data_IF_178890495650
#
_entry.id   IF_178890495650
#
_cell.length_a   1.000
_cell.length_b   1.000
_cell.length_c   1.000
_cell.angle_alpha   90.00
_cell.angle_beta   90.00
_cell.angle_gamma   90.00
#
_symmetry.space_group_name_H-M   'P 1'
#
loop_
_entity.id
_entity.type
_entity.pdbx_description
1 polymer ?
#
# COMPACT_ATOMS: atom_id res chain seq x y z
N UNK A 1 -56.41 -30.01 -42.96
CA UNK A 1 -56.03 -28.79 -42.68
C UNK A 1 -56.05 -28.12 -41.00
N UNK A 2 -56.50 -29.15 -39.89
CA UNK A 2 -56.83 -29.10 -39.14
C UNK A 2 -55.05 -29.25 -38.30
N UNK A 3 -54.67 -30.23 -38.62
CA UNK A 3 -53.49 -31.52 -38.02
C UNK A 3 -52.34 -29.92 -38.30
N UNK A 4 -52.33 -29.40 -39.23
CA UNK A 4 -51.32 -29.07 -39.66
C UNK A 4 -50.97 -27.45 -39.28
N UNK A 5 -51.88 -27.13 -38.61
CA UNK A 5 -51.88 -25.65 -38.03
C UNK A 5 -51.74 -26.21 -35.99
N UNK A 6 -52.02 -27.23 -36.06
CA UNK A 6 -51.95 -28.09 -34.43
C UNK A 6 -50.27 -27.99 -34.30
N UNK A 7 -50.16 -28.75 -35.36
CA UNK A 7 -48.14 -29.01 -35.25
C UNK A 7 -47.30 -27.79 -35.38
N UNK A 8 -47.91 -26.25 -36.49
CA UNK A 8 -47.40 -25.11 -36.39
C UNK A 8 -47.36 -25.02 -35.34
N UNK A 9 -48.70 -24.29 -34.32
CA UNK A 9 -48.71 -24.04 -33.04
C UNK A 9 -47.69 -24.49 -31.91
N UNK A 10 -47.81 -26.04 -31.49
CA UNK A 10 -46.41 -27.01 -30.90
C UNK A 10 -45.25 -26.88 -31.06
N UNK A 11 -45.27 -26.26 -32.34
CA UNK A 11 -43.70 -25.99 -32.79
C UNK A 11 -42.78 -24.75 -32.26
N UNK A 12 -44.10 -23.80 -31.97
CA UNK A 12 -44.08 -22.33 -31.74
C UNK A 12 -44.18 -22.24 -30.16
N UNK A 13 -44.97 -23.22 -29.56
CA UNK A 13 -44.90 -22.70 -28.09
C UNK A 13 -43.37 -23.43 -27.41
N UNK A 14 -42.79 -24.58 -28.67
CA UNK A 14 -41.20 -25.21 -28.23
C UNK A 14 -40.57 -24.08 -28.24
N UNK A 15 -40.83 -23.27 -29.50
CA UNK A 15 -39.09 -22.10 -29.45
C UNK A 15 -39.61 -21.08 -28.37
N UNK A 16 -40.63 -20.84 -27.31
CA UNK A 16 -40.64 -19.83 -26.73
C UNK A 16 -40.10 -20.18 -25.11
N UNK A 17 -39.78 -21.51 -24.87
CA UNK A 17 -38.83 -21.80 -23.89
C UNK A 17 -37.71 -21.90 -23.85
N UNK A 18 -37.22 -21.91 -25.04
CA UNK A 18 -35.68 -21.62 -25.74
C UNK A 18 -35.05 -20.28 -24.91
N UNK A 19 -35.37 -19.27 -24.68
CA UNK A 19 -35.58 -18.15 -23.90
C UNK A 19 -34.15 -18.23 -22.85
N UNK A 20 -34.14 -19.11 -22.22
CA UNK A 20 -33.73 -19.44 -20.96
C UNK A 20 -32.09 -19.91 -20.84
N UNK A 21 -31.66 -20.37 -22.11
CA UNK A 21 -30.61 -21.37 -22.56
C UNK A 21 -29.28 -20.22 -23.45
N UNK A 22 -29.82 -18.71 -23.83
CA UNK A 22 -28.59 -17.60 -24.52
C UNK A 22 -27.12 -18.28 -23.75
N UNK A 23 -26.47 -18.61 -24.54
CA UNK A 23 -24.83 -18.49 -23.57
C UNK A 23 -25.12 -17.06 -23.62
N UNK A 24 -24.26 -17.31 -21.87
CA UNK A 24 -23.46 -15.86 -21.91
C UNK A 24 -23.37 -15.88 -20.23
N UNK A 25 -22.30 -15.04 -19.74
CA UNK A 25 -22.54 -14.35 -18.82
C UNK A 25 -23.15 -13.66 -18.04
N UNK A 26 -23.84 -13.82 -18.02
CA UNK A 26 -24.99 -12.23 -17.62
C UNK A 26 -25.08 -13.02 -15.66
N UNK A 27 -25.20 -11.91 -15.00
CA UNK A 27 -25.68 -12.02 -13.72
C UNK A 27 -27.54 -11.70 -13.62
N UNK A 28 -28.29 -12.89 -13.22
CA UNK A 28 -29.40 -12.89 -13.36
C UNK A 28 -30.04 -11.82 -12.17
N UNK A 29 -30.39 -10.39 -12.29
CA UNK A 29 -30.72 -9.77 -11.44
C UNK A 29 -31.97 -10.32 -10.83
N UNK A 30 -32.75 -10.72 -11.00
CA UNK A 30 -34.16 -10.99 -10.61
C UNK A 30 -33.47 -12.22 -9.35
N UNK A 31 -32.80 -12.85 -9.53
CA UNK A 31 -31.92 -13.66 -7.89
C UNK A 31 -31.61 -12.87 -6.81
N UNK A 32 -31.21 -11.59 -7.29
CA UNK A 32 -31.02 -10.19 -6.36
C UNK A 32 -32.17 -9.75 -5.51
N UNK A 33 -33.54 -10.04 -6.11
CA UNK A 33 -34.47 -9.91 -5.51
C UNK A 33 -35.05 -11.24 -4.98
N UNK A 34 -36.05 -10.66 -3.51
CA UNK A 34 -36.53 -11.28 -2.30
C UNK A 34 -37.70 -11.98 -3.03
N UNK A 35 -37.09 -13.52 -3.41
CA UNK A 35 -38.85 -14.46 -2.94
C UNK A 35 -37.92 -15.46 -2.01
N UNK A 36 -39.17 -15.76 -1.07
CA UNK A 36 -38.65 -17.06 -0.32
C UNK A 36 -38.73 -18.10 -1.17
N UNK A 37 -37.65 -18.82 -1.71
CA UNK A 37 -37.14 -20.00 -1.45
C UNK A 37 -37.05 -20.59 -0.41
N UNK A 38 -37.42 -22.07 -0.17
CA UNK A 38 -37.42 -23.21 0.87
C UNK A 38 -35.65 -23.75 0.55
N UNK A 39 -34.54 -22.85 0.24
CA UNK A 39 -33.41 -22.91 -0.06
C UNK A 39 -32.72 -22.20 0.67
N UNK A 40 -31.65 -22.11 1.65
CA UNK A 40 -30.97 -21.01 2.06
C UNK A 40 -30.40 -19.89 1.03
N UNK A 41 -31.32 -19.23 0.19
CA UNK A 41 -30.88 -18.33 -0.92
C UNK A 41 -29.88 -17.12 0.54
N UNK A 42 -29.00 -16.47 0.04
CA UNK A 42 -28.09 -15.99 0.85
C UNK A 42 -28.70 -14.47 0.20
N UNK A 43 -29.81 -13.51 1.00
CA UNK A 43 -30.03 -12.75 0.77
C UNK A 43 -29.37 -11.65 0.49
N UNK A 44 -28.47 -11.18 0.29
CA UNK A 44 -27.77 -9.68 -0.80
C UNK A 44 -28.09 -8.59 -0.52
N UNK A 45 -28.21 -7.64 0.24
CA UNK A 45 -28.26 -6.32 0.74
C UNK A 45 -27.88 -6.08 -0.61
N UNK A 46 -28.69 -5.18 -1.71
CA UNK A 46 -28.18 -3.80 -2.40
C UNK A 46 -28.59 -2.51 -1.75
N UNK A 47 -26.94 -1.99 -1.97
CA UNK A 47 -27.53 -0.17 -1.51
C UNK A 47 -27.37 0.32 -3.15
N UNK A 48 -28.69 0.99 -2.97
CA UNK A 48 -28.94 2.18 -4.45
C UNK A 48 -27.41 3.54 -3.93
N UNK A 49 -26.64 3.66 -4.62
CA UNK A 49 -25.46 4.55 -4.78
C UNK A 49 -26.44 6.17 -5.00
N UNK A 50 -26.40 6.57 -3.52
CA UNK A 50 -27.11 7.90 -3.56
C UNK A 50 -25.91 9.17 -3.33
N UNK A 51 -26.32 10.48 -2.95
CA UNK A 51 -25.51 11.62 -2.68
C UNK A 51 -25.01 11.15 -1.28
N UNK A 52 -25.98 10.29 -0.42
CA UNK A 52 -25.85 10.31 1.30
C UNK A 52 -24.78 9.04 1.31
N UNK A 53 -24.78 8.07 0.44
CA UNK A 53 -23.70 7.10 0.48
C UNK A 53 -22.40 7.42 0.25
N UNK A 54 -22.03 8.22 -0.82
CA UNK A 54 -21.36 8.88 -1.08
C UNK A 54 -20.18 9.40 -0.02
N UNK A 55 -21.19 10.78 0.30
CA UNK A 55 -20.94 11.29 1.30
C UNK A 55 -20.67 10.66 3.12
N UNK A 56 -21.31 9.62 3.47
CA UNK A 56 -21.31 8.80 4.52
C UNK A 56 -19.46 7.54 4.03
N UNK A 57 -19.23 7.57 3.11
CA UNK A 57 -18.04 6.73 2.43
C UNK A 57 -16.75 7.77 2.94
N UNK A 58 -16.75 8.88 2.46
CA UNK A 58 -16.14 10.15 2.18
C UNK A 58 -16.08 10.24 4.00
N UNK A 59 -16.86 10.56 4.23
CA UNK A 59 -16.83 10.78 6.03
C UNK A 59 -16.17 9.33 6.98
N UNK A 60 -16.34 8.24 6.13
CA UNK A 60 -15.78 6.86 7.29
C UNK A 60 -13.97 6.94 6.41
N UNK A 61 -13.81 7.42 5.70
CA UNK A 61 -12.38 7.89 4.97
C UNK A 61 -11.74 8.37 6.06
N UNK A 62 -12.44 9.54 5.88
CA UNK A 62 -11.52 10.40 7.01
C UNK A 62 -11.51 10.49 8.14
N UNK A 63 -13.02 9.86 9.06
CA UNK A 63 -12.55 9.12 10.39
C UNK A 63 -11.80 8.03 10.60
N UNK A 64 -11.62 6.97 9.56
CA UNK A 64 -10.66 5.87 9.63
C UNK A 64 -9.30 6.62 9.49
N UNK A 65 -8.85 7.69 8.78
CA UNK A 65 -7.61 7.91 8.99
C UNK A 65 -7.30 8.72 9.98
N UNK A 66 -7.88 9.41 10.88
CA UNK A 66 -7.57 9.96 12.08
C UNK A 66 -7.62 8.71 13.51
N UNK A 67 -8.53 7.46 13.29
CA UNK A 67 -8.78 6.71 14.15
C UNK A 67 -7.56 5.89 14.55
N UNK A 68 -6.77 5.04 13.20
CA UNK A 68 -5.82 4.30 13.03
C UNK A 68 -4.03 4.77 13.49
N UNK A 69 -3.81 6.12 13.88
CA UNK A 69 -2.82 6.37 13.89
C UNK A 69 -2.52 6.19 15.31
N UNK A 70 -0.95 5.66 15.36
CA UNK A 70 -0.07 5.40 16.22
C UNK A 70 0.20 6.39 17.38
N UNK A 71 0.44 6.42 18.58
CA UNK A 71 0.69 7.08 19.70
C UNK A 71 1.32 8.24 19.54
N UNK A 72 2.95 8.16 19.03
CA UNK A 72 3.48 9.01 18.37
C UNK A 72 3.50 10.02 17.53
N UNK A 73 2.51 10.78 17.44
CA UNK A 73 2.93 12.00 16.30
C UNK A 73 3.90 12.65 15.81
N UNK A 74 4.57 12.99 15.05
CA UNK A 74 5.66 13.96 15.16
C UNK A 74 5.04 15.60 16.00
N UNK A 75 5.36 15.25 17.17
CA UNK A 75 4.59 16.18 18.29
C UNK A 75 6.22 17.29 17.92
N UNK A 76 6.60 18.11 16.87
CA UNK A 76 8.18 18.37 17.47
C UNK A 76 10.02 17.42 17.43
N UNK A 77 10.52 18.10 16.90
CA UNK A 77 11.78 16.96 16.98
C UNK A 77 12.04 18.04 18.28
N UNK A 78 11.68 18.74 18.91
CA UNK A 78 12.53 19.39 20.28
C UNK A 78 12.23 18.45 21.42
N UNK A 79 11.77 17.01 21.48
CA UNK A 79 11.82 16.40 22.75
C UNK A 79 12.48 14.84 22.10
N UNK A 80 12.93 14.87 20.82
CA UNK A 80 13.74 13.51 20.69
C UNK A 80 15.60 13.99 21.07
N UNK A 81 15.40 12.83 21.96
CA UNK A 81 17.21 12.88 22.63
C UNK A 81 17.30 11.52 22.49
N UNK A 82 18.60 10.83 22.02
CA UNK A 82 19.44 9.63 21.81
C UNK A 82 19.64 9.26 22.51
N UNK A 83 19.74 7.89 23.30
CA UNK A 83 20.43 7.24 23.90
C UNK A 83 21.70 5.85 23.84
N UNK A 84 22.36 6.19 24.20
CA UNK A 84 23.56 5.33 23.85
C UNK A 84 22.86 4.01 24.09
N UNK A 85 22.94 2.99 23.10
CA UNK A 85 22.58 1.47 23.92
C UNK A 85 23.57 0.32 23.06
N UNK A 86 23.73 -1.23 23.73
CA UNK A 86 24.54 -2.06 23.51
C UNK A 86 25.07 -1.68 21.99
N UNK A 87 26.15 -2.32 21.60
CA UNK A 87 26.47 -2.53 20.05
C UNK A 87 27.23 -1.28 19.68
N UNK A 88 26.59 0.49 19.92
CA UNK A 88 26.99 1.75 19.32
C UNK A 88 28.26 2.09 19.32
N UNK A 89 29.06 2.56 18.89
CA UNK A 89 30.39 2.79 18.58
C UNK A 89 30.56 4.45 19.01
N UNK A 90 31.18 4.16 20.20
CA UNK A 90 31.44 5.67 20.32
C UNK A 90 32.96 6.08 20.20
N UNK A 91 32.93 7.12 19.94
CA UNK A 91 34.31 8.42 19.89
C UNK A 91 34.16 8.84 20.99
N UNK A 92 35.65 8.93 22.15
CA UNK A 92 36.08 10.12 23.23
C UNK A 92 36.97 10.39 22.95
N UNK A 93 36.69 11.54 23.13
CA UNK A 93 37.95 12.73 23.03
C UNK A 93 38.48 13.73 24.21
N UNK A 94 40.03 13.30 24.92
CA UNK A 94 39.82 14.13 25.46
C UNK A 94 41.48 15.14 25.45
N UNK A 95 40.81 16.35 25.26
CA UNK A 95 41.66 17.43 24.84
C UNK A 95 42.95 17.50 25.69
N UNK A 96 43.93 17.75 24.89
CA UNK A 96 45.70 18.15 25.50
C UNK A 96 45.89 16.47 26.15
N UNK A 97 45.15 15.54 25.67
CA UNK A 97 45.17 13.81 26.15
C UNK A 97 45.11 13.13 25.04
N UNK A 98 45.78 13.00 23.91
CA UNK A 98 45.85 12.10 22.84
C UNK A 98 45.90 10.91 23.23
N UNK A 99 46.57 10.22 24.45
CA UNK A 99 46.80 9.24 24.78
C UNK A 99 45.59 8.19 25.52
N UNK A 100 44.73 9.11 25.50
CA UNK A 100 43.59 8.92 26.18
C UNK A 100 41.98 9.14 25.26
N UNK A 101 42.64 9.52 23.76
CA UNK A 101 41.61 9.83 23.23
C UNK A 101 41.23 8.24 22.32
N UNK A 102 40.18 8.06 21.92
CA UNK A 102 39.85 6.95 20.72
C UNK A 102 40.84 7.75 19.51
N UNK A 103 41.49 6.96 18.74
CA UNK A 103 42.02 7.38 17.52
C UNK A 103 40.94 8.05 16.61
N UNK A 104 40.87 9.67 16.38
CA UNK A 104 40.19 9.39 15.35
C UNK A 104 40.86 9.56 14.27
N UNK A 105 39.93 8.69 13.29
CA UNK A 105 40.45 7.73 11.89
C UNK A 105 40.90 9.10 10.89
N UNK A 106 42.42 9.14 11.14
CA UNK A 106 42.82 10.21 10.26
C UNK A 106 43.34 9.34 8.79
N UNK A 107 42.66 9.39 8.07
CA UNK A 107 42.88 8.68 6.78
C UNK A 107 44.51 8.78 6.47
N UNK A 108 45.03 7.73 7.65
CA UNK A 108 46.51 7.67 6.78
C UNK A 108 46.33 6.43 5.89
N UNK A 109 46.68 6.75 4.63
CA UNK A 109 47.15 6.22 3.32
C UNK A 109 48.32 5.70 4.90
N UNK A 110 48.71 5.02 5.04
CA UNK A 110 49.18 3.91 5.56
C UNK A 110 50.16 3.34 4.32
N UNK A 111 51.70 4.15 3.77
CA UNK A 111 52.61 4.20 3.21
C UNK A 111 52.56 3.05 1.80
N UNK A 112 51.81 2.86 0.90
CA UNK A 112 51.96 2.54 -0.31
C UNK A 112 51.74 3.67 -1.31
N UNK A 113 53.25 3.88 -1.96
CA UNK A 113 53.83 4.37 -2.70
C UNK A 113 52.98 4.18 -4.08
N UNK A 114 51.63 4.85 -4.43
CA UNK A 114 51.03 4.46 -5.58
C UNK A 114 50.16 6.18 -5.86
N UNK A 115 51.68 6.95 -6.42
CA UNK A 115 51.07 8.13 -7.28
C UNK A 115 49.86 8.19 -8.30
N UNK A 116 48.80 8.29 -6.95
CA UNK A 116 47.70 8.62 -7.59
C UNK A 116 47.40 10.49 -7.94
N UNK A 117 47.66 10.42 -9.31
CA UNK A 117 47.29 11.73 -10.47
C UNK A 117 45.93 12.85 -9.39
N UNK A 118 46.09 13.35 -9.49
CA UNK A 118 45.10 14.37 -8.67
C UNK A 118 43.61 15.05 -9.81
N UNK A 119 43.41 14.26 -11.08
CA UNK A 119 42.22 13.66 -11.51
C UNK A 119 41.73 12.59 -11.41
N UNK A 120 41.95 11.34 -10.22
CA UNK A 120 40.69 10.49 -10.12
C UNK A 120 39.95 10.38 -9.06
N UNK A 121 40.72 11.54 -7.97
CA UNK A 121 39.54 11.60 -6.51
C UNK A 121 38.66 12.36 -6.68
N UNK A 122 37.79 12.61 -7.91
CA UNK A 122 36.81 12.96 -7.95
C UNK A 122 35.71 12.13 -8.41
N UNK A 123 35.83 10.72 -8.99
CA UNK A 123 35.22 9.74 -9.54
C UNK A 123 34.75 8.93 -8.98
N UNK A 124 35.14 8.42 -7.67
CA UNK A 124 35.14 7.39 -6.67
C UNK A 124 33.48 7.68 -6.25
N UNK A 125 32.35 6.64 -6.57
CA UNK A 125 31.51 6.99 -5.98
C UNK A 125 31.86 6.01 -4.45
N UNK A 126 31.64 7.20 -3.56
CA UNK A 126 31.01 7.10 -2.18
C UNK A 126 30.99 5.54 -2.07
N UNK A 127 32.18 4.68 -1.50
CA UNK A 127 31.44 3.39 -0.92
C UNK A 127 30.74 3.87 -0.13
N UNK A 128 29.41 3.56 0.44
CA UNK A 128 28.49 3.88 1.50
C UNK A 128 29.35 2.33 1.79
N UNK A 129 29.96 2.77 3.03
CA UNK A 129 29.91 1.43 4.11
C UNK A 129 28.67 0.67 4.35
N UNK A 130 28.95 -0.17 4.05
CA UNK A 130 27.59 -1.50 4.32
C UNK A 130 27.35 -1.31 5.94
N UNK A 131 25.93 -1.04 6.07
CA UNK A 131 25.58 -0.90 7.60
C UNK A 131 26.09 -2.37 8.38
N UNK A 132 27.17 -2.12 9.08
CA UNK A 132 27.85 -3.15 9.12
C UNK A 132 29.24 -3.23 9.51
N UNK A 133 29.98 -2.31 8.84
CA UNK A 133 31.48 -2.04 9.24
C UNK A 133 31.69 -1.32 10.83
N UNK A 134 32.57 -2.27 11.47
CA UNK A 134 32.48 -1.31 12.69
C UNK A 134 33.95 -0.62 12.35
N UNK A 135 33.53 0.63 12.87
CA UNK A 135 34.98 1.88 12.77
C UNK A 135 36.05 1.33 14.00
N UNK A 136 37.24 0.99 13.07
CA UNK A 136 38.42 -0.12 13.96
C UNK A 136 38.75 0.99 15.01
N UNK A 137 38.21 2.16 14.97
CA UNK A 137 38.94 3.48 15.96
C UNK A 137 37.55 4.04 16.69
N UNK A 138 36.44 3.56 16.70
CA UNK A 138 35.63 3.41 18.09
C UNK A 138 35.66 2.53 18.87
N UNK A 139 35.30 2.86 19.73
CA UNK A 139 35.03 1.94 21.12
C UNK A 139 33.63 1.43 21.32
N UNK A 140 33.21 0.33 20.99
CA UNK A 140 31.84 -0.60 20.96
C UNK A 140 31.38 -0.67 22.84
N UNK A 141 30.00 -0.05 22.79
CA UNK A 141 29.14 -0.54 24.05
C UNK A 141 28.91 -1.59 24.13
N UNK A 142 29.69 -2.60 25.03
CA UNK A 142 29.15 -3.52 25.60
C UNK A 142 27.59 -4.53 25.46
N UNK A 143 27.64 -5.56 25.83
CA UNK A 143 26.01 -6.25 25.60
C UNK A 143 25.67 -6.09 27.04
N UNK A 144 26.63 -5.72 28.23
CA UNK A 144 26.16 -5.27 29.42
C UNK A 144 25.89 -3.74 29.59
N UNK A 145 26.08 -2.99 28.53
CA UNK A 145 25.55 -1.46 28.97
C UNK A 145 26.86 -0.94 29.07
N UNK A 146 28.04 -1.67 29.10
CA UNK A 146 29.39 -0.96 29.64
C UNK A 146 30.01 -0.20 28.59
N UNK A 147 30.89 0.83 28.84
CA UNK A 147 32.35 0.85 27.96
C UNK A 147 33.64 0.79 28.68
N UNK A 148 34.31 0.65 28.52
CA UNK A 148 35.73 0.61 29.74
C UNK A 148 36.50 1.85 28.95
N UNK A 149 36.93 2.65 30.13
CA UNK A 149 37.97 3.72 29.80
C UNK A 149 38.96 3.70 30.63
N UNK A 150 40.58 4.11 30.02
CA UNK A 150 41.47 4.41 30.88
C UNK A 150 41.28 4.93 32.12
N UNK A 151 41.83 4.51 33.17
CA UNK A 151 42.09 5.33 34.59
C UNK A 151 40.17 5.07 35.05
N UNK A 152 39.62 5.49 34.44
CA UNK A 152 38.15 5.42 34.88
C UNK A 152 37.64 3.78 35.37
N UNK A 153 38.13 2.90 34.49
CA UNK A 153 37.36 1.57 34.61
C UNK A 153 36.46 1.32 33.58
N UNK A 154 35.46 0.88 33.98
CA UNK A 154 34.02 0.40 33.50
C UNK A 154 33.30 0.86 34.04
N UNK A 155 32.78 1.88 32.39
CA UNK A 155 31.62 2.85 33.05
C UNK A 155 30.01 2.28 32.30
N UNK A 156 28.73 2.60 33.13
CA UNK A 156 27.91 2.10 32.17
C UNK A 156 27.25 3.00 31.24
N UNK A 157 27.09 3.35 30.26
CA UNK A 157 27.14 3.97 29.11
C UNK A 157 25.55 3.98 28.96
N UNK A 158 25.03 2.36 28.64
CA UNK A 158 23.67 2.67 27.92
C UNK A 158 22.75 2.91 29.16
N UNK A 159 21.50 3.64 28.02
CA UNK A 159 20.66 4.55 28.41
C UNK A 159 20.92 6.05 28.68
N UNK A 160 22.23 6.44 29.00
CA UNK A 160 22.89 7.82 28.65
C UNK A 160 22.38 8.65 27.63
N UNK A 161 22.64 9.96 27.42
CA UNK A 161 22.89 11.02 25.95
C UNK A 161 24.43 10.81 26.79
N UNK A 162 24.93 10.98 24.98
CA UNK A 162 26.43 11.32 24.85
C UNK A 162 26.98 12.51 25.72
N UNK A 163 26.30 13.58 25.99
CA UNK A 163 26.01 14.65 27.45
C UNK A 163 26.59 13.90 28.45
N UNK A 164 25.73 13.20 29.02
CA UNK A 164 25.76 12.38 30.21
C UNK A 164 27.07 11.57 30.45
N UNK A 165 27.19 10.48 29.39
CA UNK A 165 28.21 10.36 29.70
C UNK A 165 29.51 10.76 29.73
N UNK A 166 29.76 11.89 28.96
CA UNK A 166 31.02 12.93 29.02
C UNK A 166 31.17 13.44 30.53
N UNK A 167 30.15 14.02 31.16
CA UNK A 167 30.28 14.49 32.30
C UNK A 167 30.36 13.48 33.57
N UNK A 168 29.84 12.38 32.99
CA UNK A 168 30.62 11.54 33.93
C UNK A 168 32.22 10.88 33.75
N UNK A 169 32.53 10.40 32.80
CA UNK A 169 33.40 10.27 32.34
C UNK A 169 34.81 11.53 32.98
N UNK A 170 34.26 12.88 32.83
CA UNK A 170 34.99 14.11 33.11
C UNK A 170 35.18 13.75 34.57
N UNK A 171 33.79 14.00 35.30
CA UNK A 171 34.08 13.51 37.03
C UNK A 171 35.16 12.21 36.95
N UNK A 172 34.81 11.42 36.74
CA UNK A 172 36.02 10.10 36.57
C UNK A 172 37.32 10.37 36.71
N UNK A 173 37.81 11.11 35.41
CA UNK A 173 38.74 11.56 34.94
C UNK A 173 39.30 12.60 36.23
N UNK A 174 38.95 13.42 37.12
CA UNK A 174 39.47 14.20 37.75
C UNK A 174 40.28 14.14 38.88
N UNK A 175 40.44 12.88 39.48
CA UNK A 175 41.43 12.49 40.43
C UNK A 175 43.05 12.08 39.59
N UNK A 176 43.10 12.29 38.00
CA UNK A 176 44.04 11.99 37.64
C UNK A 176 44.97 13.15 36.46
N UNK A 177 43.61 13.88 36.09
CA UNK A 177 44.10 14.30 35.00
C UNK A 177 43.11 15.91 35.34
N UNK A 178 44.10 17.19 35.78
CA UNK A 178 43.58 18.21 36.11
C UNK A 178 42.54 19.26 34.59
N UNK A 179 41.50 19.41 35.26
CA UNK A 179 40.08 19.95 34.88
C UNK A 179 40.24 19.27 33.47
N UNK A 180 39.55 18.05 33.01
CA UNK A 180 39.84 17.22 31.66
C UNK A 180 38.73 17.72 31.52
N UNK A 181 38.99 18.19 30.07
CA UNK A 181 38.16 18.78 28.75
C UNK A 181 37.56 17.23 28.02
N UNK A 182 36.19 16.36 27.97
CA UNK A 182 36.03 15.53 26.93
C UNK A 182 35.22 15.74 26.51
N UNK A 183 34.60 15.08 25.12
CA UNK A 183 33.71 14.80 24.04
C UNK A 183 33.39 13.79 23.86
N UNK A 184 32.43 13.46 23.51
CA UNK A 184 31.61 11.99 23.64
C UNK A 184 30.76 12.13 22.53
N UNK A 185 30.98 11.70 21.37
CA UNK A 185 30.04 10.96 19.69
C UNK A 185 30.00 9.70 19.68
N UNK A 186 29.02 9.85 19.13
CA UNK A 186 28.58 8.30 18.53
C UNK A 186 29.29 8.49 16.83
N UNK A 187 30.03 7.60 16.50
CA UNK A 187 30.64 6.97 15.50
C UNK A 187 29.41 6.17 14.76
N UNK A 188 28.90 5.29 15.23
CA UNK A 188 27.98 4.80 14.38
C UNK A 188 26.69 4.02 15.75
N UNK A 189 25.85 4.42 14.60
CA UNK A 189 24.37 3.93 15.61
C UNK A 189 23.92 2.71 14.82
N UNK A 190 24.35 1.50 16.03
CA UNK A 190 23.84 0.24 15.58
C UNK A 190 22.90 -0.48 16.44
N UNK A 191 22.70 0.08 17.96
CA UNK A 191 21.49 -0.40 18.67
C UNK A 191 20.39 -0.24 18.18
N UNK A 192 19.45 0.98 17.43
CA UNK A 192 18.65 1.28 17.57
C UNK A 192 18.56 1.01 15.79
N UNK A 193 17.45 0.20 15.10
CA UNK A 193 16.84 0.09 14.16
C UNK A 193 15.65 -0.08 13.74
N UNK A 194 15.03 0.38 12.57
CA UNK A 194 14.07 0.51 12.09
C UNK A 194 14.39 -0.15 10.72
N UNK A 195 13.19 -1.73 10.61
CA UNK A 195 13.05 -2.63 9.37
C UNK A 195 12.43 -1.65 7.84
N UNK A 196 12.67 -1.48 7.09
CA UNK A 196 12.06 -0.93 5.47
C UNK A 196 11.81 -2.41 4.68
N UNK A 197 10.90 -2.73 4.16
CA UNK A 197 10.24 -4.05 3.30
C UNK A 197 8.88 -3.40 2.78
N UNK A 198 9.38 -4.52 1.56
CA UNK A 198 8.36 -4.07 0.09
C UNK A 198 9.15 -3.42 -0.58
N UNK A 199 7.75 -2.32 -1.53
CA UNK A 199 8.10 -2.05 -2.78
C UNK A 199 8.98 -0.57 -2.67
N UNK A 200 10.02 -0.51 -1.87
CA UNK A 200 10.96 0.73 -1.86
C UNK A 200 12.41 0.23 -2.10
N UNK A 201 12.95 1.23 -3.14
CA UNK A 201 14.14 0.69 -4.35
C UNK A 201 15.02 0.26 -3.37
N UNK A 202 15.67 0.65 -2.09
CA UNK A 202 16.76 -0.05 -1.29
C UNK A 202 15.73 -0.69 0.10
N UNK A 203 15.26 -1.84 -0.08
CA UNK A 203 14.66 -2.77 1.31
C UNK A 203 15.91 -2.56 2.69
N UNK A 204 15.82 -2.68 3.99
CA UNK A 204 16.99 -3.21 4.69
C UNK A 204 16.65 -2.85 5.83
N UNK A 205 17.28 -2.69 6.93
CA UNK A 205 17.69 -1.98 8.48
C UNK A 205 18.35 -0.35 8.14
N UNK A 206 17.62 0.34 8.13
CA UNK A 206 17.67 1.81 8.85
C UNK A 206 18.38 2.41 10.46
N UNK A 207 19.68 2.66 10.26
CA UNK A 207 19.89 2.69 11.90
C UNK A 207 19.16 4.55 11.90
N UNK A 208 18.93 4.32 13.41
CA UNK A 208 18.52 5.83 14.02
C UNK A 208 19.63 6.09 15.02
N UNK A 209 19.51 7.68 14.40
CA UNK A 209 20.25 8.44 14.69
C UNK A 209 20.37 9.56 16.16
N UNK A 210 20.85 10.41 16.69
CA UNK A 210 20.61 11.38 17.05
C UNK A 210 19.13 12.18 16.46
N UNK A 211 19.12 12.02 15.57
CA UNK A 211 18.29 13.09 14.38
C UNK A 211 16.94 11.63 14.44
N UNK A 212 15.35 12.87 14.76
CA UNK A 212 14.65 11.69 14.77
C UNK A 212 14.17 11.28 13.43
N UNK A 213 13.64 10.29 13.44
CA UNK A 213 13.34 9.34 11.89
C UNK A 213 12.30 9.23 12.15
N UNK A 214 11.45 9.83 10.66
CA UNK A 214 10.09 9.95 10.35
C UNK A 214 9.79 8.72 8.94
N UNK A 215 8.81 8.45 9.25
CA UNK A 215 8.01 7.97 8.33
C UNK A 215 8.68 8.03 6.41
N UNK A 216 8.57 9.55 6.50
CA UNK A 216 9.09 9.76 5.01
C UNK A 216 10.41 9.99 4.94
N UNK A 217 11.38 10.00 6.25
CA UNK A 217 12.65 10.11 6.10
C UNK A 217 13.41 8.86 5.76
N UNK A 218 12.22 7.64 6.28
CA UNK A 218 12.43 6.00 5.98
C UNK A 218 12.34 5.81 4.59
N UNK A 219 11.52 5.91 4.15
CA UNK A 219 10.93 5.72 2.47
C UNK A 219 12.14 6.38 2.09
N UNK A 220 12.45 8.14 2.28
CA UNK A 220 13.35 8.79 1.68
C UNK A 220 14.63 8.13 1.69
N UNK A 221 15.48 7.64 2.71
CA UNK A 221 16.45 6.94 2.82
C UNK A 221 16.91 5.37 2.31
N UNK A 222 15.42 4.73 2.18
CA UNK A 222 15.48 3.92 1.73
C UNK A 222 15.51 4.13 -0.56
N UNK A 223 15.91 5.42 -0.50
CA UNK A 223 15.76 5.06 -2.22
C UNK A 223 14.72 5.79 -2.75
N UNK A 224 13.60 5.76 -2.26
CA UNK A 224 11.48 6.06 -2.61
C UNK A 224 11.40 4.90 -2.75
N UNK A 225 10.11 5.22 -2.91
CA UNK A 225 9.18 4.01 -3.74
C UNK A 225 9.84 3.66 -4.73
N UNK A 226 9.11 2.33 -5.40
CA UNK A 226 9.04 2.17 -6.70
C UNK A 226 7.83 2.46 -7.38
N UNK A 227 7.85 2.59 -8.58
CA UNK A 227 6.79 2.71 -9.35
C UNK A 227 4.95 1.71 -9.16
N UNK A 228 5.83 0.92 -8.62
CA UNK A 228 4.31 -0.42 -8.17
C UNK A 228 3.88 0.05 -6.58
N UNK A 229 4.65 0.55 -5.84
CA UNK A 229 4.28 0.89 -4.29
C UNK A 229 3.00 1.69 -4.21
N UNK A 230 2.07 1.04 -3.28
CA UNK A 230 0.51 1.16 -3.12
C UNK A 230 1.32 2.09 -1.81
N UNK A 231 1.66 3.53 -1.86
CA UNK A 231 1.58 4.13 -0.38
C UNK A 231 0.46 4.94 0.53
N UNK A 232 -0.97 4.72 -0.44
CA UNK A 232 -1.99 5.16 0.33
C UNK A 232 -2.13 4.17 1.74
N UNK A 233 -1.67 3.00 2.03
CA UNK A 233 -1.47 1.88 2.54
C UNK A 233 -0.28 1.27 3.29
N UNK A 234 0.53 2.00 3.73
CA UNK A 234 2.18 2.00 3.99
C UNK A 234 1.46 1.32 5.02
N UNK A 235 2.12 0.21 5.89
CA UNK A 235 2.03 -0.64 7.07
C UNK A 235 2.71 -0.72 7.56
N UNK A 236 2.47 -0.28 8.92
CA UNK A 236 3.44 0.11 10.05
C UNK A 236 3.15 -0.88 11.16
N UNK A 237 4.17 -1.52 11.53
CA UNK A 237 3.87 -2.67 13.13
C UNK A 237 4.69 -2.37 13.83
N UNK A 238 4.70 -1.89 15.42
CA UNK A 238 4.53 -1.71 16.15
C UNK A 238 4.25 -2.20 17.50
N UNK A 239 5.68 -2.73 18.46
CA UNK A 239 4.59 -3.49 19.31
C UNK A 239 4.00 -4.90 19.12
N UNK A 240 3.28 -5.43 17.83
CA UNK A 240 2.87 -6.51 17.68
C UNK A 240 1.51 -5.78 16.87
N UNK A 241 1.65 -4.01 16.87
CA UNK A 241 0.34 -3.82 16.57
C UNK A 241 0.06 -3.26 15.24
N UNK A 242 -0.61 -3.87 14.35
CA UNK A 242 -0.89 -2.82 12.71
C UNK A 242 -0.97 -1.53 12.62
N UNK A 243 -0.35 -0.75 12.12
CA UNK A 243 -1.19 0.56 11.85
C UNK A 243 -1.25 1.03 10.01
N UNK A 244 -2.19 1.61 9.55
CA UNK A 244 -1.87 1.48 8.22
C UNK A 244 -2.14 2.91 8.04
N UNK A 245 -0.83 3.52 7.39
CA UNK A 245 -0.49 5.17 7.30
C UNK A 245 -0.97 5.27 5.73
N UNK A 246 -1.36 6.51 5.29
CA UNK A 246 -1.81 6.72 4.05
C UNK A 246 -0.61 8.21 3.65
N UNK A 247 0.63 7.83 3.50
CA UNK A 247 1.79 8.49 2.67
C UNK A 247 1.46 9.60 1.76
N UNK A 248 0.25 9.23 0.73
CA UNK A 248 -0.16 10.21 -0.01
C UNK A 248 -0.75 10.97 0.60
N UNK A 249 -1.54 11.26 1.32
CA UNK A 249 -2.14 12.35 2.02
C UNK A 249 -1.21 13.14 3.11
N UNK A 250 -0.12 12.84 2.97
CA UNK A 250 0.77 13.55 3.59
C UNK A 250 1.01 14.40 2.43
N UNK A 251 1.51 14.02 1.72
CA UNK A 251 2.07 14.57 0.30
C UNK A 251 1.36 15.02 -0.44
N UNK A 252 0.64 14.63 -0.96
CA UNK A 252 -1.00 15.73 -1.63
C UNK A 252 -1.47 16.80 -0.99
N UNK A 253 -1.90 16.17 0.44
CA UNK A 253 -2.54 17.34 0.87
C UNK A 253 -2.49 18.43 2.35
N UNK A 254 -0.68 17.99 2.72
CA UNK A 254 -0.06 17.94 3.59
C UNK A 254 -0.48 17.17 4.85
N UNK A 255 -1.23 16.56 5.29
CA UNK A 255 -1.88 15.84 6.24
C UNK A 255 -0.63 15.73 7.36
N UNK A 256 0.61 16.16 7.54
CA UNK A 256 1.94 16.13 8.39
C UNK A 256 0.99 14.69 10.13
N UNK A 257 0.06 14.41 10.13
CA UNK A 257 -0.70 13.52 10.88
C UNK A 257 -0.10 11.86 10.99
N UNK A 258 0.19 11.56 9.22
CA UNK A 258 0.61 10.42 8.66
C UNK A 258 2.14 10.59 8.73
N UNK A 259 2.93 11.77 9.10
CA UNK A 259 3.95 11.43 9.08
C UNK A 259 4.52 11.26 10.79
N UNK A 260 4.59 10.07 11.01
CA UNK A 260 4.96 9.60 12.37
C UNK A 260 5.87 9.55 12.57
N UNK A 261 6.63 9.62 13.77
CA UNK A 261 8.00 9.23 14.71
C UNK A 261 8.18 8.10 14.07
N UNK A 262 9.33 7.36 13.94
CA UNK A 262 9.61 6.17 14.28
C UNK A 262 10.08 5.58 15.62
N UNK A 263 10.15 4.39 15.49
CA UNK A 263 11.01 3.94 16.83
C UNK A 263 11.72 2.51 16.92
N UNK A 264 12.49 2.57 17.82
CA UNK A 264 13.42 1.38 17.57
C UNK A 264 12.39 -0.24 17.72
N UNK A 265 12.66 -1.32 16.59
CA UNK A 265 12.19 -2.30 16.42
C UNK A 265 11.09 -1.91 15.31
N UNK A 266 10.45 -0.95 14.74
CA UNK A 266 9.78 -0.56 14.18
C UNK A 266 10.04 -1.08 12.83
N UNK A 267 8.21 -2.09 11.89
CA UNK A 267 9.05 -2.60 10.51
C UNK A 267 7.90 -2.08 10.01
N UNK A 268 8.53 -1.29 8.33
CA UNK A 268 7.36 -0.55 7.83
C UNK A 268 7.55 -1.63 6.61
N UNK A 269 6.48 -1.82 6.06
CA UNK A 269 5.80 -2.38 4.81
C UNK A 269 5.57 -1.49 3.80
N UNK A 270 5.48 -1.27 2.91
CA UNK A 270 5.00 -0.53 1.63
C UNK A 270 4.85 -1.75 0.97
N UNK A 271 3.34 -2.01 0.87
CA UNK A 271 3.18 -2.92 -0.22
C UNK A 271 3.31 -2.52 -1.43
N UNK A 272 2.51 -3.44 -2.58
CA UNK A 272 2.57 -3.41 -4.23
C UNK A 272 1.15 -3.21 -4.15
N UNK A 273 0.62 -2.87 -5.46
CA UNK A 273 -0.87 -2.37 -5.93
C UNK A 273 -1.36 -3.65 -6.49
N UNK A 274 -0.44 -5.18 -6.80
CA UNK A 274 -1.02 -5.74 -6.55
C UNK A 274 -2.22 -6.43 -5.87
N UNK A 275 -2.58 -6.27 -4.67
CA UNK A 275 -3.56 -6.13 -3.59
C UNK A 275 -4.35 -5.09 -4.14
N UNK A 276 -3.80 -3.82 -5.14
CA UNK A 276 -5.56 -2.59 -4.98
C UNK A 276 -5.82 -3.08 -6.25
N UNK A 277 -6.01 -4.05 -6.92
CA UNK A 277 -6.88 -4.06 -8.83
C UNK A 277 -7.90 -4.37 -8.05
N UNK A 278 -8.86 -3.79 -8.97
CA UNK A 278 -10.78 -4.19 -9.39
C UNK A 278 -10.47 -4.67 -10.57
N UNK A 279 -11.98 -5.28 -10.75
CA UNK A 279 -12.44 -6.11 -11.93
C UNK A 279 -13.33 -5.17 -12.38
N UNK A 280 -13.22 -5.25 -14.03
CA UNK A 280 -14.77 -4.70 -14.86
C UNK A 280 -15.19 -5.57 -15.48
N UNK A 281 -16.21 -6.31 -15.17
CA UNK A 281 -16.77 -7.28 -16.06
C UNK A 281 -18.30 -6.84 -16.43
N UNK A 282 -18.75 -7.94 -17.34
CA UNK A 282 -20.04 -7.88 -17.99
C UNK A 282 -20.77 -7.09 -19.54
N UNK A 283 -21.36 -6.04 -19.58
CA UNK A 283 -21.80 -5.61 -21.13
C UNK A 283 -20.56 -3.96 -21.02
N UNK A 284 -19.49 -4.69 -20.88
CA UNK A 284 -18.37 -3.47 -21.13
C UNK A 284 -17.45 -3.78 -22.37
N UNK A 285 -17.11 -2.46 -23.41
CA UNK A 285 -16.45 -2.58 -24.18
C UNK A 285 -15.28 -3.42 -24.38
N UNK A 286 -14.70 -3.10 -23.35
CA UNK A 286 -13.47 -4.66 -22.78
C UNK A 286 -13.35 -4.61 -21.45
N UNK A 287 -13.67 -6.31 -21.46
CA UNK A 287 -13.56 -6.46 -19.97
C UNK A 287 -12.16 -6.31 -19.15
N UNK A 288 -11.92 -6.09 -18.22
CA UNK A 288 -10.46 -5.37 -17.73
C UNK A 288 -10.22 -5.82 -16.10
N UNK A 289 -8.94 -5.79 -15.66
CA UNK A 289 -8.75 -5.73 -14.62
C UNK A 289 -7.81 -4.54 -14.63
N UNK A 290 -7.71 -3.86 -13.72
CA UNK A 290 -7.10 -2.39 -13.25
C UNK A 290 -6.18 -2.49 -11.89
N UNK A 291 -5.33 -1.72 -12.00
CA UNK A 291 -4.80 -1.22 -10.81
C UNK A 291 -5.18 0.24 -10.33
N UNK A 292 -5.34 0.27 -8.68
CA UNK A 292 -5.50 1.64 -8.11
C UNK A 292 -4.72 2.31 -8.09
N UNK A 293 -4.62 3.60 -8.49
CA UNK A 293 -3.41 4.31 -8.73
C UNK A 293 -3.51 5.84 -7.78
N UNK A 294 -2.78 5.47 -6.55
CA UNK A 294 -3.12 6.24 -5.54
C UNK A 294 -4.25 6.51 -4.51
N UNK A 295 -4.42 5.11 -4.79
CA UNK A 295 -5.48 4.60 -3.63
C UNK A 295 -7.02 5.25 -4.07
N UNK A 296 -7.13 6.30 -5.10
CA UNK A 296 -8.18 6.77 -5.84
C UNK A 296 -8.91 6.48 -7.10
N UNK A 297 -9.91 5.52 -6.90
CA UNK A 297 -10.40 4.66 -8.44
C UNK A 297 -11.87 5.27 -8.07
N UNK A 298 -12.56 5.40 -9.15
CA UNK A 298 -13.73 5.54 -9.32
C UNK A 298 -14.63 4.69 -9.72
N UNK A 299 -16.10 4.57 -10.09
CA UNK A 299 -16.59 3.93 -11.26
C UNK A 299 -16.23 4.78 -12.57
N UNK A 300 -16.60 5.43 -12.32
CA UNK A 300 -16.33 6.80 -13.76
C UNK A 300 -14.33 6.03 -14.35
N UNK A 301 -13.63 6.10 -13.69
CA UNK A 301 -12.62 6.20 -14.23
C UNK A 301 -12.68 4.26 -14.72
N UNK A 302 -13.06 3.23 -13.75
CA UNK A 302 -13.49 2.14 -14.24
C UNK A 302 -14.43 1.37 -15.26
N UNK A 303 -15.32 2.10 -15.59
CA UNK A 303 -15.99 2.22 -16.80
C UNK A 303 -15.04 2.79 -17.98
N UNK A 304 -14.82 4.13 -17.94
CA UNK A 304 -13.76 4.65 -18.89
C UNK A 304 -12.51 4.12 -19.16
N UNK A 305 -11.51 2.93 -18.47
CA UNK A 305 -10.52 2.26 -18.76
C UNK A 305 -11.07 0.88 -19.41
N UNK A 306 -12.40 0.73 -19.07
CA UNK A 306 -13.11 -0.71 -19.82
C UNK A 306 -13.94 0.12 -21.23
N UNK A 307 -13.37 1.50 -21.81
CA UNK A 307 -14.01 1.82 -22.62
C UNK A 307 -15.24 2.36 -22.96
N UNK A 308 -15.75 2.09 -21.61
CA UNK A 308 -17.51 2.54 -21.44
C UNK A 308 -18.36 1.02 -21.82
N UNK A 309 -19.38 1.53 -21.76
CA UNK A 309 -20.77 0.66 -21.40
C UNK A 309 -21.06 0.19 -22.87
N UNK A 310 -21.07 -0.68 -23.20
CA UNK A 310 -21.99 -1.52 -24.75
C UNK A 310 -23.14 -0.93 -24.66
N UNK A 311 -23.81 -0.16 -25.32
CA UNK A 311 -24.68 0.69 -25.82
C UNK A 311 -25.92 -0.24 -26.58
N UNK A 312 -25.50 -1.70 -27.17
CA UNK A 312 -26.01 -2.11 -27.88
C UNK A 312 -26.90 -3.40 -26.71
N UNK A 313 -26.40 -3.42 -25.30
CA UNK A 313 -26.12 -4.87 -24.77
C UNK A 313 -26.09 -4.58 -23.17
N UNK A 314 -25.77 -3.48 -22.73
CA UNK A 314 -25.47 -3.26 -21.55
C UNK A 314 -27.49 -2.65 -20.60
N UNK A 315 -27.31 -2.64 -20.04
CA UNK A 315 -28.67 -2.02 -19.09
C UNK A 315 -28.12 -1.18 -18.28
N UNK A 316 -27.81 0.13 -18.42
CA UNK A 316 -27.46 1.11 -17.72
C UNK A 316 -27.78 1.50 -16.20
N UNK A 317 -29.46 1.12 -15.92
CA UNK A 317 -29.71 0.67 -14.73
C UNK A 317 -29.09 -0.37 -13.97
N UNK A 318 -28.27 -1.28 -14.34
CA UNK A 318 -27.35 -2.10 -13.40
C UNK A 318 -26.14 -2.47 -13.77
N UNK A 319 -25.13 -1.44 -12.81
CA UNK A 319 -24.03 -1.49 -12.56
C UNK A 319 -23.81 -1.69 -11.62
N UNK A 320 -23.57 -2.36 -11.04
CA UNK A 320 -23.12 -3.13 -9.64
C UNK A 320 -21.35 -3.05 -9.09
N UNK A 321 -21.13 -2.80 -8.36
CA UNK A 321 -19.81 -2.97 -7.60
C UNK A 321 -20.34 -4.06 -6.36
N UNK A 322 -19.48 -4.78 -6.74
CA UNK A 322 -19.76 -6.08 -5.69
C UNK A 322 -18.51 -6.25 -4.51
N UNK A 323 -18.43 -5.97 -3.19
CA UNK A 323 -17.14 -5.81 -2.13
C UNK A 323 -16.98 -6.97 -1.51
N UNK A 324 -16.28 -7.60 -1.85
CA UNK A 324 -16.00 -8.79 -0.81
C UNK A 324 -15.84 -8.68 0.60
N UNK A 325 -16.26 -8.70 1.68
CA UNK A 325 -15.85 -8.50 3.18
C UNK A 325 -14.76 -9.98 3.40
N UNK A 326 -13.16 -9.46 4.38
CA UNK A 326 -12.66 -10.27 4.54
C UNK A 326 -12.98 -11.46 5.76
N UNK A 327 -14.04 -10.68 6.49
CA UNK A 327 -14.75 -11.59 7.50
C UNK A 327 -16.24 -12.95 7.20
N UNK A 328 -16.75 -12.51 6.19
CA UNK A 328 -17.57 -12.51 5.49
C UNK A 328 -17.72 -12.88 3.45
N UNK A 329 -16.75 -13.88 3.29
CA UNK A 329 -16.70 -13.68 1.83
C UNK A 329 -17.78 -14.45 1.52
N UNK A 330 -18.52 -15.45 1.92
CA UNK A 330 -19.97 -15.54 1.37
C UNK A 330 -21.42 -14.45 1.34
N UNK A 331 -21.00 -13.51 1.73
CA UNK A 331 -21.65 -12.68 1.91
C UNK A 331 -21.22 -10.82 1.44
N UNK A 332 -21.31 -10.72 0.33
CA UNK A 332 -20.33 -9.42 -0.73
C UNK A 332 -22.05 -8.52 -0.24
N UNK A 333 -20.88 -7.25 0.02
CA UNK A 333 -21.99 -5.81 0.07
C UNK A 333 -21.68 -5.58 -1.54
N UNK A 334 -23.15 -5.46 -2.20
CA UNK A 334 -23.74 -5.05 -3.82
C UNK A 334 -24.03 -3.70 -3.49
N UNK A 335 -23.13 -2.72 -3.93
CA UNK A 335 -24.10 -1.39 -4.47
C UNK A 335 -24.39 -1.45 -6.06
N UNK A 336 -25.77 -0.63 -5.86
CA UNK A 336 -26.30 -0.54 -7.92
C UNK A 336 -26.06 0.80 -8.14
N UNK A 337 -25.50 1.09 -9.30
CA UNK A 337 -25.77 2.58 -10.03
C UNK A 337 -26.86 2.50 -10.55
N UNK A 338 -27.45 3.21 -11.11
CA UNK A 338 -28.41 3.80 -12.48
C UNK A 338 -27.80 4.73 -13.10
N UNK A 339 -27.54 4.70 -13.86
CA UNK A 339 -26.86 5.83 -15.46
C UNK A 339 -27.42 6.21 -16.11
N UNK A 340 -28.97 5.84 -15.93
CA UNK A 340 -30.00 6.90 -16.89
C UNK A 340 -30.31 8.01 -16.00
N UNK A 341 -29.97 8.53 -14.56
CA UNK A 341 -29.98 9.45 -14.13
C UNK A 341 -29.08 10.37 -14.55
N UNK A 342 -29.08 11.99 -14.63
CA UNK A 342 -28.23 12.30 -14.75
C UNK A 342 -26.92 13.14 -13.77
N UNK A 343 -27.53 13.01 -12.40
CA UNK A 343 -26.78 12.79 -11.42
C UNK A 343 -26.09 11.97 -11.21
N UNK A 344 -26.37 10.55 -11.95
CA UNK A 344 -25.29 9.66 -11.63
C UNK A 344 -23.83 9.25 -12.64
N UNK A 345 -23.56 10.24 -13.38
CA UNK A 345 -22.67 10.41 -13.97
C UNK A 345 -21.41 11.27 -12.88
N UNK A 346 -22.15 12.10 -12.25
CA UNK A 346 -21.42 12.99 -11.20
C UNK A 346 -20.92 12.27 -9.54
N UNK A 347 -22.31 11.17 -9.84
CA UNK A 347 -22.12 10.01 -8.31
C UNK A 347 -20.64 9.13 -8.60
N UNK A 348 -20.78 8.51 -9.83
CA UNK A 348 -19.77 7.61 -10.98
C UNK A 348 -18.70 8.26 -10.34
N UNK A 349 -18.34 9.70 -10.57
CA UNK A 349 -17.10 9.87 -10.14
C UNK A 349 -16.79 10.29 -8.80
N UNK A 350 -17.72 10.28 -8.05
CA UNK A 350 -17.07 10.45 -6.14
C UNK A 350 -17.34 9.01 -5.40
N UNK A 351 -17.85 8.09 -6.43
CA UNK A 351 -18.23 7.16 -5.38
C UNK A 351 -16.26 6.27 -5.55
N UNK A 352 -15.96 5.98 -4.39
CA UNK A 352 -14.90 5.45 -3.97
C UNK A 352 -14.37 3.91 -4.11
N UNK A 353 -14.13 3.25 -5.41
CA UNK A 353 -13.67 2.00 -5.23
C UNK A 353 -12.75 1.57 -4.12
N UNK A 354 -12.91 -0.14 -3.66
CA UNK A 354 -11.82 -0.60 -3.18
C UNK A 354 -11.56 -1.58 -3.80
N UNK A 355 -10.18 -2.34 -2.88
CA UNK A 355 -9.48 -2.90 -3.26
C UNK A 355 -10.04 -4.73 -3.55
N UNK A 356 -10.10 -5.23 -4.80
CA UNK A 356 -10.89 -5.69 -5.27
C UNK A 356 -12.03 -6.12 -5.20
N UNK A 357 -12.81 -4.77 -5.59
CA UNK A 357 -13.73 -4.81 -5.91
C UNK A 357 -14.22 -5.03 -7.37
N UNK A 358 -15.19 -5.63 -7.39
CA UNK A 358 -15.64 -6.30 -8.68
C UNK A 358 -17.08 -5.46 -9.47
N UNK A 359 -16.63 -4.68 -10.72
CA UNK A 359 -17.76 -3.64 -11.37
C UNK A 359 -18.19 -4.53 -12.37
N UNK A 360 -19.42 -4.81 -11.93
CA UNK A 360 -20.10 -5.98 -13.04
C UNK A 360 -21.47 -4.79 -13.83
N UNK A 361 -21.28 -4.92 -15.26
CA UNK A 361 -22.31 -4.15 -16.16
C UNK A 361 -23.49 -5.24 -16.02
N UNK A 362 -24.91 -5.19 -16.16
CA UNK A 362 -25.50 -6.01 -16.48
C UNK A 362 -26.54 -5.89 -17.81
N UNK A 363 -26.64 -7.02 -18.38
CA UNK A 363 -27.34 -7.25 -19.64
C UNK A 363 -28.97 -6.81 -19.83
N UNK A 364 -29.26 -6.31 -20.88
CA UNK A 364 -30.03 -5.27 -21.43
C UNK A 364 -31.26 -7.08 -22.03
N UNK A 365 -31.75 -6.83 -21.37
CA UNK A 365 -33.10 -7.84 -21.78
C UNK A 365 -33.37 -8.08 -23.27
N UNK A 366 -33.18 -7.16 -24.22
CA UNK A 366 -33.26 -6.65 -25.30
C UNK A 366 -31.78 -7.41 -25.95
N UNK A 367 -31.00 -6.98 -25.45
CA UNK A 367 -29.45 -7.58 -25.63
C UNK A 367 -29.68 -9.58 -26.08
N UNK A 368 -30.07 -9.95 -25.02
CA UNK A 368 -30.72 -11.65 -24.41
C UNK A 368 -31.41 -11.58 -25.61
N UNK A 369 -32.69 -10.98 -26.04
CA UNK A 369 -33.25 -11.66 -27.16
C UNK A 369 -32.50 -11.53 -28.34
N UNK A 370 -31.52 -10.65 -28.98
CA UNK A 370 -31.38 -10.03 -30.12
C UNK A 370 -30.24 -11.26 -30.10
N UNK A 371 -29.59 -11.92 -28.99
CA UNK A 371 -28.17 -12.96 -29.08
C UNK A 371 -29.02 -14.22 -29.42
N UNK A 372 -30.05 -14.38 -28.74
CA UNK A 372 -31.03 -15.55 -29.60
C UNK A 372 -31.93 -15.53 -30.80
N UNK A 373 -31.89 -14.31 -31.47
CA UNK A 373 -32.63 -14.09 -32.85
C UNK A 373 -31.03 -14.25 -33.71
N UNK A 374 -29.90 -13.75 -33.24
CA UNK A 374 -28.80 -14.42 -34.21
C UNK A 374 -28.39 -15.84 -34.13
N UNK A 375 -28.67 -15.99 -33.21
CA UNK A 375 -28.23 -17.79 -33.30
C UNK A 375 -28.79 -18.59 -34.25
N UNK A 376 -30.34 -18.32 -33.98
CA UNK A 376 -31.57 -18.91 -34.98
C UNK A 376 -31.66 -18.69 -36.50
N UNK A 377 -31.56 -17.24 -36.45
CA UNK A 377 -31.56 -16.63 -37.98
C UNK A 377 -30.47 -16.95 -39.02
N UNK A 378 -29.16 -17.57 -38.49
CA UNK A 378 -28.65 -18.68 -39.64
C UNK A 378 -29.21 -19.45 -40.16
N UNK A 379 -30.02 -20.30 -38.79
CA UNK A 379 -30.55 -21.90 -39.36
C UNK A 379 -31.77 -22.00 -40.29
N UNK A 380 -32.64 -20.48 -40.30
CA UNK A 380 -33.30 -20.20 -41.04
C UNK A 380 -33.33 -19.67 -41.99
N UNK A 381 -32.55 -18.87 -42.31
CA UNK A 381 -31.76 -18.72 -43.70
C UNK A 381 -31.11 -20.11 -44.40
N UNK A 382 -30.77 -20.67 -44.06
CA UNK A 382 -30.02 -22.04 -44.33
C UNK A 382 -31.25 -22.89 -45.14
N UNK A 383 -33.07 -23.48 -43.95
CA UNK A 383 -33.82 -23.78 -44.12
C UNK A 383 -34.31 -23.16 -46.11
N UNK A 384 -34.14 -21.38 -45.66
CA UNK A 384 -34.83 -20.85 -47.04
C UNK A 384 -33.73 -21.52 -48.04
N UNK A 385 -32.85 -20.97 -48.17
CA UNK A 385 -32.33 -21.06 -49.25
C UNK A 385 -32.48 -22.55 -49.51
N UNK A 386 -32.41 -23.86 -49.07
CA UNK A 386 -32.60 -25.70 -48.99
C UNK A 386 -33.65 -25.55 -50.21
N UNK A 387 -34.84 -24.55 -49.60
CA UNK A 387 -36.48 -24.80 -49.98
C UNK A 387 -35.90 -24.15 -51.52
N UNK A 388 -35.54 -22.84 -52.01
CA UNK A 388 -35.22 -22.38 -53.11
C UNK A 388 -34.56 -23.51 -54.15
N UNK A 389 -33.54 -23.70 -53.34
CA UNK A 389 -32.61 -24.85 -54.63
C UNK A 389 -33.66 -26.12 -55.15
N UNK A 390 -34.28 -26.59 -54.43
CA UNK A 390 -34.98 -27.66 -54.63
C UNK A 390 -36.44 -27.63 -55.01
N UNK A 391 -36.62 -26.14 -55.66
CA UNK A 391 -38.20 -26.03 -57.19
C UNK A 391 -37.09 -25.63 -58.00
#
# INVERSE_FOLDING_TARGET
MLRTKLTAVLALSAFISACSTAPGNYLDASSLHEEPSNQPQQQYTVHLIDAQLVMQQAAAKDAAAHRALPPSRYAGAASYVYHIAPQDILGVTVFDHPELSTPQGSTFSAGGTTTQTVGQALTQPYTTALPGEADPYGQTVAADGTIYFPFVGRIHAAGKTPGQLRDQLASGLGPYVKNPQVDVRVLAYRSQKVQVTGDVKTPGPLAMSDVPLTLVDAITRSGGTTDNADIDRVRLTRDGKLYVLDANRLLDAGDATQNVMLQDGDIINVPDHLDSRIFVLGEVKTPTQTTMVRGKYTIADALTQAGGILNTDANPRQIFVMRGMKDKPTQPEIYRLDMTQPNSIVLSSQFQLKPLDVVYVGTAASATFNRLLQQVLPTIQTVFYLKQITR
#
